data_IF_331347588616
#
_entry.id   IF_331347588616
#
_cell.length_a   1.000
_cell.length_b   1.000
_cell.length_c   1.000
_cell.angle_alpha   90.00
_cell.angle_beta   90.00
_cell.angle_gamma   90.00
#
_symmetry.space_group_name_H-M   'P 1'
#
loop_
_entity.id
_entity.type
_entity.pdbx_description
1 polymer ?
#
# COMPACT_ATOMS: atom_id res chain seq x y z
N UNK A 1 1.74 -19.04 -3.92
CA UNK A 1 2.14 -17.79 -3.62
C UNK A 1 1.80 -16.75 -4.33
N UNK A 2 1.86 -16.02 -3.07
CA UNK A 2 1.34 -14.78 -3.15
C UNK A 2 2.62 -14.02 -4.71
N UNK A 3 1.76 -14.07 -5.93
CA UNK A 3 2.74 -13.14 -6.88
C UNK A 3 2.83 -11.49 -6.97
N UNK A 4 4.17 -11.14 -6.64
CA UNK A 4 4.28 -9.73 -6.47
C UNK A 4 3.78 -9.08 -8.12
N UNK A 5 3.41 -8.16 -8.42
CA UNK A 5 3.13 -7.67 -9.76
C UNK A 5 4.07 -6.20 -9.65
N UNK A 6 5.20 -6.29 -10.31
CA UNK A 6 5.70 -5.35 -10.86
C UNK A 6 5.59 -4.65 -11.69
N UNK A 7 4.53 -3.70 -12.02
CA UNK A 7 3.39 -2.97 -12.82
C UNK A 7 2.81 -1.81 -12.35
N UNK A 8 2.96 -0.11 -12.27
CA UNK A 8 2.38 0.95 -12.30
C UNK A 8 1.10 0.60 -12.58
N UNK A 9 -0.19 0.91 -11.43
CA UNK A 9 -1.42 0.66 -11.36
C UNK A 9 -1.97 2.11 -12.51
N UNK A 10 -2.93 2.12 -13.16
CA UNK A 10 -3.44 2.92 -13.84
C UNK A 10 -4.23 3.66 -13.53
N UNK A 11 -4.28 5.05 -13.30
CA UNK A 11 -4.96 5.95 -12.79
C UNK A 11 -6.21 5.76 -12.30
N UNK A 12 -7.46 5.08 -13.22
CA UNK A 12 -8.66 4.73 -12.96
C UNK A 12 -8.76 3.75 -11.95
N UNK A 13 -7.44 2.81 -11.45
CA UNK A 13 -7.37 1.45 -10.81
C UNK A 13 -7.28 2.60 -9.16
N UNK A 14 -6.41 3.29 -8.99
CA UNK A 14 -6.25 4.59 -8.19
C UNK A 14 -7.22 5.21 -7.34
N UNK A 15 -7.63 5.73 -8.44
CA UNK A 15 -8.96 6.87 -8.16
C UNK A 15 -10.58 5.78 -7.74
N UNK A 16 -10.46 4.46 -7.51
CA UNK A 16 -11.20 3.57 -6.74
C UNK A 16 -10.70 4.09 -5.34
N UNK A 17 -10.16 4.42 -4.95
CA UNK A 17 -10.11 4.15 -3.10
C UNK A 17 -10.98 5.56 -2.57
N UNK A 18 -11.76 5.58 -1.95
CA UNK A 18 -12.44 6.41 -1.17
C UNK A 18 -11.53 7.79 -0.67
N UNK A 19 -12.38 8.80 -0.86
CA UNK A 19 -11.51 9.96 -0.21
C UNK A 19 -11.62 10.01 1.68
N UNK A 20 -10.29 10.21 2.13
CA UNK A 20 -10.56 10.38 3.34
C UNK A 20 -11.49 10.81 4.26
N UNK A 21 -12.52 11.56 3.93
CA UNK A 21 -13.41 12.20 4.26
C UNK A 21 -14.84 11.14 4.15
N UNK A 22 -14.45 10.11 3.94
CA UNK A 22 -16.05 9.07 3.33
C UNK A 22 -15.15 7.94 3.80
N UNK A 23 -14.45 7.89 4.37
CA UNK A 23 -14.06 6.35 5.68
C UNK A 23 -13.77 6.94 7.08
N UNK A 24 -14.38 7.81 7.29
CA UNK A 24 -13.70 8.09 8.63
C UNK A 24 -14.76 7.32 10.00
N UNK A 25 -15.51 6.52 9.60
CA UNK A 25 -16.14 5.56 9.77
C UNK A 25 -15.56 3.91 9.97
N UNK A 26 -14.41 3.68 9.10
CA UNK A 26 -14.11 2.24 8.68
C UNK A 26 -13.93 1.75 9.89
N UNK A 27 -13.24 2.33 10.91
CA UNK A 27 -12.09 1.42 12.04
C UNK A 27 -13.87 0.63 12.71
N UNK A 28 -14.52 1.57 12.59
CA UNK A 28 -15.79 0.72 13.42
C UNK A 28 -16.67 -0.13 12.51
N UNK A 29 -16.78 0.37 11.38
CA UNK A 29 -17.51 -0.47 10.55
C UNK A 29 -17.25 -1.74 10.45
N UNK A 30 -15.66 -1.83 10.20
CA UNK A 30 -14.85 -3.27 9.86
C UNK A 30 -14.16 -3.18 11.20
N UNK A 31 -14.54 -3.51 12.01
CA UNK A 31 -14.18 -4.10 13.37
C UNK A 31 -13.91 -5.67 13.87
N UNK A 32 -14.51 -6.01 13.63
CA UNK A 32 -14.55 -7.99 12.79
C UNK A 32 -13.46 -8.04 11.79
N UNK A 33 -13.37 -7.41 10.78
CA UNK A 33 -11.86 -7.97 9.63
C UNK A 33 -10.79 -7.12 10.59
N UNK A 34 -10.95 -6.23 11.28
CA UNK A 34 -9.45 -6.04 12.26
C UNK A 34 -9.37 -6.77 13.54
N UNK A 35 -10.15 -7.22 13.67
CA UNK A 35 -10.05 -8.46 14.87
C UNK A 35 -8.83 -9.67 13.81
N UNK A 36 -9.85 -10.06 12.59
CA UNK A 36 -9.34 -11.20 12.24
C UNK A 36 -8.24 -11.03 11.42
N UNK A 37 -7.50 -9.90 10.90
CA UNK A 37 -6.37 -9.33 10.80
C UNK A 37 -5.23 -9.52 11.80
N UNK A 38 -5.39 -9.26 13.05
CA UNK A 38 -4.74 -8.83 14.05
C UNK A 38 -4.16 -10.49 14.55
N UNK A 39 -5.18 -11.27 14.77
CA UNK A 39 -5.57 -13.08 14.62
C UNK A 39 -4.54 -13.47 14.05
N UNK A 40 -5.06 -12.99 12.40
CA UNK A 40 -3.78 -13.68 11.22
C UNK A 40 -2.47 -12.91 12.00
N UNK A 41 -2.06 -11.80 12.27
CA UNK A 41 -0.87 -11.37 12.63
C UNK A 41 -0.04 -12.36 13.51
N UNK A 42 -0.99 -12.21 14.33
CA UNK A 42 -0.71 -13.59 15.44
C UNK A 42 -0.09 -14.71 15.45
N UNK A 43 -0.91 -15.42 14.29
CA UNK A 43 -0.67 -16.58 13.88
C UNK A 43 0.83 -17.10 13.13
N UNK A 44 1.08 -15.77 12.57
CA UNK A 44 2.25 -15.68 11.91
C UNK A 44 3.05 -15.42 12.35
N UNK A 45 3.45 -15.00 13.60
CA UNK A 45 4.30 -14.50 14.49
C UNK A 45 4.72 -12.98 13.99
N UNK A 46 4.47 -12.31 13.07
CA UNK A 46 4.05 -11.24 12.39
C UNK A 46 5.13 -10.26 13.34
N UNK A 47 6.70 -9.60 13.09
CA UNK A 47 6.87 -8.61 13.95
C UNK A 47 6.62 -7.33 13.57
N UNK A 48 6.56 -6.89 14.80
CA UNK A 48 6.14 -5.53 15.25
C UNK A 48 6.44 -4.32 14.55
N UNK A 49 7.36 -4.50 13.38
CA UNK A 49 7.37 -3.36 12.39
C UNK A 49 6.57 -3.75 11.05
N UNK A 50 6.13 -4.37 11.32
CA UNK A 50 4.81 -4.54 10.14
C UNK A 50 3.65 -4.08 10.79
N UNK A 51 2.99 -3.32 9.23
CA UNK A 51 1.53 -3.24 9.80
C UNK A 51 0.91 -3.03 8.19
N UNK A 52 -0.41 -3.45 8.44
CA UNK A 52 -1.62 -3.19 7.68
C UNK A 52 -2.47 -2.29 7.55
N UNK A 53 -2.89 -1.13 6.57
CA UNK A 53 -3.18 -0.49 6.69
C UNK A 53 -4.47 -0.39 6.24
N UNK A 54 -5.50 0.76 6.35
CA UNK A 54 -6.69 0.88 5.11
C UNK A 54 -5.96 2.30 4.55
N UNK A 55 -5.77 1.91 3.15
CA UNK A 55 -5.81 3.11 2.23
C UNK A 55 -6.79 3.72 2.17
N UNK A 56 -6.64 5.27 1.67
CA UNK A 56 -7.21 6.39 0.99
C UNK A 56 -6.64 7.28 0.26
N UNK A 57 -7.08 7.65 -0.20
CA UNK A 57 -6.58 8.87 -1.51
C UNK A 57 -7.04 10.31 -0.55
N UNK A 58 -5.95 11.43 -0.76
CA UNK A 58 -6.01 12.36 -0.64
C UNK A 58 -6.25 13.02 -2.03
N UNK A 59 -6.02 12.68 -2.86
CA UNK A 59 -5.93 13.90 -4.50
C UNK A 59 -6.38 12.18 -5.40
N UNK A 60 -7.12 12.62 -6.70
CA UNK A 60 -7.28 11.77 -8.01
C UNK A 60 -5.76 12.00 -8.50
N UNK A 61 -5.50 10.92 -9.36
CA UNK A 61 -4.09 10.54 -10.35
C UNK A 61 -4.43 11.07 -11.92
N UNK A 62 -4.28 12.02 -12.68
CA UNK A 62 -4.57 11.83 -13.76
C UNK A 62 -3.36 10.66 -15.15
N UNK A 63 -3.95 10.30 -16.05
CA UNK A 63 -3.65 9.27 -16.80
C UNK A 63 -2.01 9.16 -16.66
N UNK A 64 -1.26 8.17 -16.73
CA UNK A 64 -0.33 7.73 -16.58
C UNK A 64 0.94 8.57 -15.01
N UNK A 65 0.04 9.21 -14.15
CA UNK A 65 0.25 9.92 -13.04
C UNK A 65 0.29 8.51 -12.08
N UNK A 66 0.93 7.99 -11.31
CA UNK A 66 1.28 7.50 -9.84
C UNK A 66 1.65 7.82 -8.56
N UNK A 67 1.06 7.55 -7.53
CA UNK A 67 1.21 8.13 -6.33
C UNK A 67 2.41 7.66 -5.63
N UNK A 68 3.36 9.00 -5.23
CA UNK A 68 4.64 8.72 -4.76
C UNK A 68 4.68 9.74 -3.61
N UNK A 69 5.35 8.78 -2.60
CA UNK A 69 5.93 9.41 -1.43
C UNK A 69 7.41 10.04 -1.70
N UNK A 70 7.46 11.06 -1.05
CA UNK A 70 8.65 11.77 -1.27
C UNK A 70 9.26 12.38 -0.08
N UNK A 71 10.72 12.42 -0.41
CA UNK A 71 11.02 13.31 0.92
C UNK A 71 12.26 14.58 0.41
N UNK A 72 11.56 15.53 1.19
CA UNK A 72 11.80 16.52 0.96
C UNK A 72 12.53 17.44 1.79
N UNK A 73 14.15 17.96 1.70
CA UNK A 73 14.16 19.55 2.94
C UNK A 73 13.37 20.37 2.55
N UNK A 74 12.58 21.13 3.67
CA UNK A 74 12.44 22.03 4.54
C UNK A 74 12.94 22.98 5.12
N UNK A 75 13.41 24.06 4.28
CA UNK A 75 14.01 25.28 5.40
C UNK A 75 13.51 25.57 6.53
N UNK A 76 14.11 25.08 7.91
CA UNK A 76 13.84 25.22 8.73
C UNK A 76 13.02 24.04 9.45
N UNK A 77 12.63 23.42 9.01
CA UNK A 77 11.51 21.96 9.45
C UNK A 77 12.62 20.58 9.10
N UNK A 78 14.00 20.57 8.47
CA UNK A 78 14.37 19.69 8.13
C UNK A 78 14.33 18.72 6.60
N UNK A 79 14.13 17.41 6.59
CA UNK A 79 13.70 16.92 5.71
C UNK A 79 11.94 16.34 6.29
N UNK A 80 11.24 16.45 5.22
CA UNK A 80 9.88 16.07 5.10
C UNK A 80 9.37 14.93 4.26
N UNK A 81 8.20 13.91 5.12
CA UNK A 81 7.31 12.98 3.76
C UNK A 81 6.75 14.03 3.32
N UNK A 82 6.06 14.23 1.91
CA UNK A 82 5.48 14.35 1.22
C UNK A 82 4.75 13.40 -0.13
N UNK A 83 3.81 13.62 -0.38
CA UNK A 83 2.87 12.68 -1.26
C UNK A 83 2.32 13.58 -2.59
N UNK A 84 2.69 13.16 -3.57
CA UNK A 84 2.37 13.48 -5.04
C UNK A 84 2.15 12.67 -6.21
N UNK A 85 1.19 13.01 -6.87
CA UNK A 85 1.26 12.41 -8.59
C UNK A 85 2.50 12.68 -9.20
N UNK A 86 2.83 11.70 -9.65
CA UNK A 86 3.99 11.83 -10.81
C UNK A 86 3.82 11.31 -12.04
N UNK A 87 4.25 11.40 -12.84
CA UNK A 87 4.40 10.97 -14.01
C UNK A 87 5.46 10.08 -14.08
N UNK A 88 6.02 9.01 -14.12
CA UNK A 88 7.33 8.21 -13.57
C UNK A 88 8.04 8.76 -14.67
N UNK A 89 9.29 9.49 -14.83
CA UNK A 89 10.63 8.90 -15.76
C UNK A 89 10.60 7.76 -16.29
N UNK A 90 11.25 7.40 -17.81
CA UNK A 90 11.40 6.07 -18.14
C UNK A 90 12.03 5.33 -18.02
N UNK A 91 13.10 5.98 -17.00
CA UNK A 91 14.44 5.39 -16.06
C UNK A 91 14.29 4.87 -14.30
N UNK A 92 12.81 5.20 -14.30
CA UNK A 92 12.68 5.17 -12.83
C UNK A 92 12.49 4.06 -12.04
N UNK A 93 13.17 4.19 -10.97
CA UNK A 93 13.43 3.11 -9.71
C UNK A 93 12.44 3.05 -8.95
N UNK A 94 11.09 3.71 -9.01
CA UNK A 94 10.25 3.45 -8.18
C UNK A 94 9.91 1.88 -7.35
N UNK A 95 9.96 2.09 -6.33
CA UNK A 95 9.52 0.69 -5.14
C UNK A 95 8.20 1.21 -4.78
N UNK A 96 7.37 -0.40 -4.33
CA UNK A 96 5.75 -0.11 -4.04
C UNK A 96 6.11 -0.55 -2.82
N UNK A 97 5.49 0.61 -1.91
CA UNK A 97 5.25 0.47 -0.43
C UNK A 97 3.94 0.46 0.44
N UNK A 98 3.42 0.74 -0.54
CA UNK A 98 1.77 0.07 -0.67
C UNK A 98 1.26 -1.10 -1.70
N UNK A 99 0.55 -2.25 -0.92
CA UNK A 99 0.35 -2.97 -1.67
C UNK A 99 -1.26 -3.28 -1.61
N UNK A 100 -2.22 -3.54 -2.38
CA UNK A 100 -3.56 -3.88 -2.71
C UNK A 100 -2.95 -5.50 -3.40
N UNK A 101 -4.38 -6.30 -2.65
CA UNK A 101 -4.24 -7.57 -2.86
C UNK A 101 -5.63 -7.58 -4.37
N UNK A 102 -5.19 -7.86 -5.57
CA UNK A 102 -5.94 -7.94 -6.72
C UNK A 102 -6.91 -9.20 -6.63
N UNK A 103 -7.58 -9.36 -7.80
CA UNK A 103 -8.54 -10.54 -8.27
C UNK A 103 -8.09 -11.50 -8.35
N UNK A 104 -6.53 -11.62 -8.16
CA UNK A 104 -6.19 -12.95 -8.59
C UNK A 104 -5.29 -13.22 -7.70
N UNK A 105 -5.57 -13.16 -6.04
CA UNK A 105 -5.00 -12.88 -5.05
C UNK A 105 -3.32 -12.71 -4.71
N UNK A 106 -2.85 -11.53 -5.60
CA UNK A 106 -1.58 -11.27 -5.54
C UNK A 106 -1.63 -9.69 -5.80
N UNK A 107 -0.29 -9.58 -4.90
CA UNK A 107 -0.17 -8.02 -4.22
C UNK A 107 0.11 -7.55 -5.84
N UNK A 108 -0.02 -6.64 -5.52
CA UNK A 108 -0.16 -5.22 -6.90
C UNK A 108 0.89 -4.08 -5.79
N UNK A 109 1.78 -3.46 -5.86
CA UNK A 109 1.93 -1.79 -5.49
C UNK A 109 1.14 -1.40 -6.41
N UNK A 110 0.52 0.10 -5.14
CA UNK A 110 -0.59 0.85 -5.60
C UNK A 110 -0.03 1.98 -5.09
N UNK A 111 1.01 2.47 -4.40
CA UNK A 111 1.41 3.98 -3.49
C UNK A 111 3.03 3.20 -3.71
N UNK A 112 3.92 4.05 -4.61
CA UNK A 112 5.38 4.51 -4.61
C UNK A 112 6.29 5.15 -3.92
N UNK A 113 7.59 4.59 -3.94
CA UNK A 113 8.39 5.65 -3.01
C UNK A 113 10.25 5.26 -3.97
N UNK A 114 11.13 6.03 -3.32
CA UNK A 114 12.31 6.25 -3.73
C UNK A 114 13.41 6.03 -2.73
N UNK A 115 12.94 4.68 -1.74
CA UNK A 115 13.72 4.11 -0.85
C UNK A 115 13.64 2.46 -0.79
N UNK A 116 14.84 2.17 0.09
CA UNK A 116 15.23 0.48 0.10
C UNK A 116 13.43 -0.15 0.79
N UNK A 117 13.80 -1.15 -0.01
CA UNK A 117 12.52 -1.96 0.67
C UNK A 117 13.15 -2.92 1.60
N UNK A 118 11.92 -3.07 2.53
CA UNK A 118 13.08 -4.57 3.27
C UNK A 118 12.88 -5.67 2.80
N UNK A 119 13.02 -6.83 3.40
CA UNK A 119 13.48 -7.92 2.99
C UNK A 119 12.34 -8.58 3.62
N UNK A 120 10.84 -9.16 2.59
CA UNK A 120 9.77 -9.86 3.56
C UNK A 120 9.94 -11.28 3.32
N UNK A 121 10.82 -12.04 2.80
CA UNK A 121 10.69 -13.12 2.48
C UNK A 121 10.22 -14.04 3.92
N UNK A 122 10.91 -13.54 4.28
CA UNK A 122 10.11 -14.36 5.44
C UNK A 122 8.57 -14.19 6.30
N UNK A 123 8.04 -13.17 5.84
CA UNK A 123 6.85 -12.95 5.46
C UNK A 123 5.97 -13.66 4.55
N UNK A 124 6.42 -14.70 3.54
CA UNK A 124 5.39 -15.51 2.32
C UNK A 124 4.62 -16.15 2.98
N UNK A 125 4.21 -17.24 4.26
CA UNK A 125 3.61 -17.53 4.61
C UNK A 125 2.36 -17.07 5.30
N UNK A 126 2.59 -15.86 6.29
CA UNK A 126 1.77 -14.46 5.88
C UNK A 126 0.63 -13.99 5.08
N UNK A 127 2.08 -13.40 4.33
CA UNK A 127 1.57 -12.66 2.93
C UNK A 127 0.40 -13.97 1.68
N UNK A 128 0.77 -15.29 1.31
CA UNK A 128 -0.12 -16.01 0.97
C UNK A 128 -1.29 -16.16 1.58
N UNK A 129 -1.37 -16.25 3.34
CA UNK A 129 -3.03 -16.78 3.78
C UNK A 129 -3.56 -15.37 3.67
N UNK A 130 -2.80 -14.10 3.85
CA UNK A 130 -3.60 -12.14 3.99
C UNK A 130 -4.30 -12.47 2.75
N UNK A 131 -3.50 -13.05 1.07
CA UNK A 131 -3.97 -13.41 -0.32
C UNK A 131 -5.29 -13.91 -0.08
N UNK A 132 -5.00 -14.83 0.16
CA UNK A 132 -6.22 -15.63 0.21
C UNK A 132 -7.50 -15.25 0.94
N UNK A 133 -7.43 -14.85 1.80
CA UNK A 133 -8.45 -14.34 3.03
C UNK A 133 -9.50 -13.29 2.26
N UNK A 134 -8.58 -12.17 1.78
CA UNK A 134 -9.07 -11.15 1.10
C UNK A 134 -9.92 -11.21 -0.26
N UNK A 135 -9.31 -11.98 -1.36
CA UNK A 135 -9.65 -12.55 -2.92
C UNK A 135 -11.34 -13.56 -2.43
N UNK A 136 -11.67 -14.17 -1.09
CA UNK A 136 -12.79 -14.51 -0.60
C UNK A 136 -14.01 -13.71 -0.67
#
# INVERSE_FOLDING_TARGET
MATLIDTFVPSSTYNTLPLISQVAGAPTDHFQDLKDLRDLLNKHNVPKGVSVRLIHKHFDTTKGEVMVFDKIPVPGHGVVQIMKPIVPPSSNQLRGIHYFVNDNASLQAYEYGNYDVPDMSSLQPFLAEFCSLVSE
#
